data_IF_824779286795
#
_entry.id   IF_824779286795
#
_cell.length_a   1.000
_cell.length_b   1.000
_cell.length_c   1.000
_cell.angle_alpha   90.00
_cell.angle_beta   90.00
_cell.angle_gamma   90.00
#
_symmetry.space_group_name_H-M   'P 1'
#
loop_
_entity.id
_entity.type
_entity.pdbx_description
1 polymer ?
#
# COMPACT_ATOMS: atom_id res chain seq x y z
N UNK A 1 21.14 4.52 -3.21
CA UNK A 1 20.96 6.44 -2.77
C UNK A 1 20.19 7.01 -3.74
N UNK A 2 19.04 8.11 -2.80
CA UNK A 2 18.22 8.78 -3.63
C UNK A 2 18.72 10.24 -4.49
N UNK A 3 18.08 10.72 -5.36
CA UNK A 3 18.90 11.69 -5.91
C UNK A 3 17.43 12.44 -6.65
N UNK A 4 16.99 13.82 -5.32
CA UNK A 4 16.32 14.25 -5.36
C UNK A 4 16.53 15.73 -6.52
N UNK A 5 15.35 15.87 -7.09
CA UNK A 5 15.15 17.04 -7.74
C UNK A 5 14.54 18.04 -7.06
N UNK A 6 15.10 19.31 -7.30
CA UNK A 6 14.10 20.81 -7.05
C UNK A 6 14.22 21.43 -8.59
N UNK A 7 12.96 22.70 -8.37
CA UNK A 7 12.86 23.72 -9.33
C UNK A 7 12.33 22.86 -10.38
N UNK A 8 13.13 22.94 -11.99
CA UNK A 8 12.52 22.44 -12.74
C UNK A 8 12.95 21.09 -13.08
N UNK A 9 13.39 20.48 -12.53
CA UNK A 9 13.77 19.14 -12.22
C UNK A 9 15.42 18.61 -12.64
N UNK A 10 16.02 18.13 -12.90
CA UNK A 10 17.30 17.09 -13.56
C UNK A 10 18.18 17.90 -14.57
N UNK A 11 18.98 17.98 -15.04
CA UNK A 11 19.98 18.08 -16.22
C UNK A 11 19.61 17.13 -16.95
N UNK A 12 19.68 16.57 -18.49
CA UNK A 12 18.73 15.71 -18.51
C UNK A 12 20.46 14.80 -19.38
N UNK A 13 21.51 15.17 -18.97
CA UNK A 13 23.03 14.88 -19.01
C UNK A 13 22.92 14.03 -17.80
N UNK A 14 22.48 14.27 -16.62
CA UNK A 14 22.56 13.50 -15.57
C UNK A 14 21.84 12.06 -15.63
N UNK A 15 20.84 11.72 -16.30
CA UNK A 15 20.35 10.41 -16.60
C UNK A 15 21.04 9.89 -17.25
N UNK A 16 21.45 10.33 -18.51
CA UNK A 16 22.31 9.67 -19.85
C UNK A 16 23.67 8.95 -18.88
N UNK A 17 24.28 10.08 -17.93
CA UNK A 17 25.37 9.20 -17.07
C UNK A 17 25.32 8.80 -16.01
N UNK A 18 24.20 8.76 -15.29
CA UNK A 18 23.47 7.74 -14.63
C UNK A 18 23.23 6.07 -15.40
N UNK A 19 22.38 6.39 -16.40
CA UNK A 19 22.45 5.11 -17.43
C UNK A 19 23.33 4.23 -17.44
N UNK A 20 24.82 4.70 -18.05
CA UNK A 20 26.04 4.41 -18.45
C UNK A 20 26.80 3.63 -17.32
N UNK A 21 26.41 4.28 -16.04
CA UNK A 21 27.17 3.69 -14.68
C UNK A 21 26.91 2.11 -13.83
N UNK A 22 28.20 1.52 -14.23
CA UNK A 22 27.63 0.11 -13.44
C UNK A 22 26.21 -0.27 -12.50
N UNK A 23 25.92 0.66 -12.10
CA UNK A 23 24.74 0.42 -11.42
C UNK A 23 23.71 0.41 -11.85
N UNK A 24 23.24 1.65 -12.95
CA UNK A 24 22.25 1.96 -13.64
C UNK A 24 21.54 3.01 -12.41
N UNK A 25 20.27 3.35 -13.02
CA UNK A 25 19.34 3.69 -12.03
C UNK A 25 17.95 4.04 -12.31
N UNK A 26 17.12 3.48 -11.14
CA UNK A 26 15.27 3.46 -11.77
C UNK A 26 14.77 5.21 -11.30
N UNK A 27 14.00 5.21 -12.40
CA UNK A 27 13.25 6.71 -11.92
C UNK A 27 11.95 5.88 -11.46
N UNK A 28 11.69 6.73 -10.38
CA UNK A 28 10.10 6.08 -9.79
C UNK A 28 8.93 7.36 -9.43
N UNK A 29 8.33 7.28 -9.79
CA UNK A 29 6.81 8.24 -9.69
C UNK A 29 5.98 7.65 -8.43
N UNK A 30 5.22 8.46 -7.82
CA UNK A 30 4.44 8.28 -6.98
C UNK A 30 2.92 8.36 -7.35
N UNK A 31 2.80 9.23 -8.72
CA UNK A 31 1.68 9.62 -9.50
C UNK A 31 1.94 11.20 -10.36
N UNK A 32 0.89 11.09 -11.14
CA UNK A 32 0.67 12.00 -11.91
C UNK A 32 0.17 13.50 -11.31
N UNK A 33 1.24 13.84 -10.29
CA UNK A 33 0.72 15.27 -9.79
C UNK A 33 2.49 15.58 -10.02
N UNK A 34 2.32 16.97 -9.24
CA UNK A 34 3.64 18.23 -9.55
C UNK A 34 3.97 18.20 -7.93
N UNK A 35 5.33 17.56 -7.09
CA UNK A 35 5.78 18.59 -6.01
C UNK A 35 6.77 19.32 -6.65
N UNK A 36 7.33 20.08 -5.40
CA UNK A 36 8.24 20.98 -5.09
C UNK A 36 9.74 20.54 -5.12
N UNK A 37 9.93 19.44 -5.33
CA UNK A 37 11.01 18.26 -4.76
C UNK A 37 10.87 17.29 -4.67
N UNK A 38 11.88 16.09 -4.73
CA UNK A 38 11.67 14.65 -4.76
C UNK A 38 12.11 14.27 -3.41
N UNK A 39 12.56 15.28 -2.36
CA UNK A 39 12.27 14.44 -0.89
C UNK A 39 11.02 14.04 -0.57
N UNK A 40 9.84 14.53 -0.68
CA UNK A 40 8.87 13.70 0.19
C UNK A 40 8.50 12.58 -0.78
N UNK A 41 8.70 12.13 -2.10
CA UNK A 41 8.60 10.95 -2.63
C UNK A 41 9.88 9.62 -2.13
N UNK A 42 10.88 10.32 -1.63
CA UNK A 42 11.95 9.58 -1.23
C UNK A 42 11.35 8.93 0.11
N UNK A 43 11.32 9.78 0.96
CA UNK A 43 10.65 9.37 2.07
C UNK A 43 9.56 8.55 2.02
N UNK A 44 8.66 8.61 1.54
CA UNK A 44 7.51 7.89 1.34
C UNK A 44 7.89 6.26 1.07
N UNK A 45 8.70 6.65 -0.51
CA UNK A 45 9.62 5.29 -0.78
C UNK A 45 10.24 4.33 0.09
N UNK A 46 11.15 5.43 0.62
CA UNK A 46 11.67 4.66 2.33
C UNK A 46 11.24 4.36 3.25
N UNK A 47 10.05 4.92 3.39
CA UNK A 47 9.19 4.15 4.67
C UNK A 47 8.50 2.83 3.57
N UNK A 48 7.70 2.90 2.58
CA UNK A 48 7.40 1.60 2.38
C UNK A 48 8.39 0.41 2.22
N UNK A 49 9.60 0.72 1.83
CA UNK A 49 10.58 -0.12 1.98
C UNK A 49 10.95 -0.74 3.20
N UNK A 50 11.48 0.07 3.94
CA UNK A 50 12.00 -0.09 5.37
C UNK A 50 10.93 -1.08 6.32
N UNK A 51 9.68 -0.45 6.39
CA UNK A 51 8.63 -1.67 7.18
C UNK A 51 8.63 -2.96 6.54
N UNK A 52 8.74 -3.27 5.13
CA UNK A 52 8.90 -4.78 4.60
C UNK A 52 10.87 -5.32 5.88
N UNK A 53 11.51 -5.18 5.99
CA UNK A 53 12.50 -5.25 6.44
C UNK A 53 12.23 -6.13 8.26
N UNK A 54 12.49 -7.25 7.93
CA UNK A 54 12.51 -8.11 9.25
C UNK A 54 12.51 -7.25 10.47
N UNK A 55 12.12 -7.41 11.61
CA UNK A 55 12.27 -6.65 13.01
C UNK A 55 11.88 -4.94 13.07
N UNK A 56 11.79 -4.30 12.12
CA UNK A 56 11.17 -3.34 11.49
C UNK A 56 9.91 -3.05 12.71
N UNK A 57 8.74 -3.68 12.07
CA UNK A 57 7.40 -3.32 12.55
C UNK A 57 7.53 -4.28 13.84
N UNK A 58 7.04 -4.09 15.10
CA UNK A 58 6.72 -5.16 16.23
C UNK A 58 6.01 -6.21 15.79
N UNK A 59 5.33 -6.32 14.99
CA UNK A 59 4.82 -7.62 14.33
C UNK A 59 4.84 -7.49 13.27
N UNK A 60 5.85 -8.94 13.17
CA UNK A 60 6.62 -9.55 11.52
C UNK A 60 5.01 -9.91 10.83
N UNK A 61 3.76 -10.29 11.76
CA UNK A 61 2.56 -11.01 10.70
C UNK A 61 1.48 -9.43 10.00
N UNK A 62 1.78 -8.68 10.92
CA UNK A 62 0.89 -7.52 10.24
C UNK A 62 1.44 -7.15 9.04
N UNK A 63 2.35 -7.10 8.38
CA UNK A 63 3.32 -6.63 7.23
C UNK A 63 2.37 -8.08 5.71
N UNK A 64 2.09 -9.11 6.59
CA UNK A 64 1.93 -10.30 5.58
C UNK A 64 0.55 -10.12 5.09
N UNK A 65 -0.33 -9.40 5.99
CA UNK A 65 -1.68 -9.18 6.07
C UNK A 65 -1.62 -7.75 5.52
N UNK A 66 -1.31 -7.32 4.73
CA UNK A 66 -1.44 -6.01 4.39
C UNK A 66 -2.06 -6.12 3.07
N UNK A 67 -2.88 -4.97 2.40
CA UNK A 67 -2.96 -4.93 1.15
C UNK A 67 -1.55 -4.17 0.23
N UNK A 68 -1.78 -5.32 -0.93
CA UNK A 68 -0.56 -5.44 -1.81
C UNK A 68 0.35 -5.91 -1.87
N UNK A 69 0.44 -6.79 -0.34
CA UNK A 69 1.14 -8.14 -0.16
C UNK A 69 1.02 -8.99 -1.09
N UNK A 70 -0.52 -9.30 -1.12
CA UNK A 70 -1.14 -10.78 -1.99
C UNK A 70 -2.15 -9.69 -3.30
N UNK A 71 -2.97 -11.05 -3.69
CA UNK A 71 -4.12 -10.70 -4.18
C UNK A 71 -5.42 -9.58 -3.89
N UNK A 72 -5.59 -9.41 -2.88
CA UNK A 72 -6.30 -8.77 -2.01
C UNK A 72 -6.33 -7.55 -1.07
N UNK A 73 -7.19 -6.85 -0.82
CA UNK A 73 -7.32 -5.47 -0.25
C UNK A 73 -7.27 -5.83 1.09
N UNK A 74 -6.69 -4.81 2.12
CA UNK A 74 -6.87 -5.62 3.83
C UNK A 74 -8.53 -4.68 4.08
N UNK A 75 -9.11 -6.24 5.12
CA UNK A 75 -10.82 -5.71 5.50
C UNK A 75 -10.36 -4.50 6.23
N UNK A 76 -11.95 -4.17 6.11
CA UNK A 76 -12.12 -2.87 7.35
C UNK A 76 -12.13 -2.96 8.34
N UNK A 77 -11.35 -2.30 9.36
CA UNK A 77 -11.09 -2.38 10.65
C UNK A 77 -11.66 -1.32 10.96
N UNK A 78 -12.18 -1.89 12.16
CA UNK A 78 -12.64 -1.06 13.10
C UNK A 78 -12.40 -0.68 15.10
N UNK A 79 -12.55 0.34 15.43
CA UNK A 79 -12.68 0.64 17.04
C UNK A 79 -13.41 1.06 17.61
N UNK A 80 -13.14 1.63 19.09
CA UNK A 80 -14.04 2.10 19.54
C UNK A 80 -14.56 3.09 19.29
N UNK A 81 -15.58 3.55 19.98
CA UNK A 81 -16.94 3.23 20.40
C UNK A 81 -17.76 2.22 19.28
N UNK A 82 -18.18 1.45 20.22
CA UNK A 82 -19.05 -0.09 19.26
C UNK A 82 -20.25 0.24 18.39
N UNK A 83 -21.09 1.68 19.15
CA UNK A 83 -21.73 2.11 18.24
C UNK A 83 -20.93 3.97 17.88
N UNK A 84 -20.92 4.67 16.88
CA UNK A 84 -20.75 5.68 16.05
C UNK A 84 -21.76 6.44 15.44
N UNK A 85 -22.14 7.27 16.28
CA UNK A 85 -23.37 8.36 15.54
C UNK A 85 -24.20 7.72 14.72
N UNK A 86 -24.64 6.39 15.23
CA UNK A 86 -26.26 5.43 14.31
C UNK A 86 -25.19 4.15 13.26
N UNK A 87 -23.56 4.84 13.26
CA UNK A 87 -23.03 3.68 12.33
C UNK A 87 -22.28 2.60 13.64
N UNK A 88 -22.90 1.31 13.69
CA UNK A 88 -22.13 0.18 14.23
C UNK A 88 -21.04 -0.61 13.61
N UNK A 89 -20.47 -1.38 15.33
CA UNK A 89 -19.70 -2.41 14.13
C UNK A 89 -20.24 -3.28 13.85
N UNK A 90 -19.58 -4.44 12.95
CA UNK A 90 -20.44 -5.75 12.58
C UNK A 90 -20.49 -6.66 13.98
N UNK A 91 -21.58 -7.16 14.14
CA UNK A 91 -21.71 -7.90 15.15
C UNK A 91 -20.94 -9.38 15.11
N UNK A 92 -20.27 -9.91 14.03
CA UNK A 92 -19.51 -11.10 13.90
C UNK A 92 -18.14 -10.50 14.38
N UNK A 93 -17.64 -9.63 14.82
CA UNK A 93 -16.49 -9.06 15.25
C UNK A 93 -16.86 -9.16 16.72
N UNK A 94 -17.70 -9.16 17.31
CA UNK A 94 -17.83 -9.51 18.53
C UNK A 94 -18.55 -10.85 19.41
N UNK A 95 -18.50 -11.87 18.04
CA UNK A 95 -19.37 -13.38 18.41
C UNK A 95 -18.15 -14.43 19.26
N UNK A 96 -17.05 -14.00 19.44
CA UNK A 96 -15.87 -14.72 19.71
C UNK A 96 -15.80 -16.02 19.13
N UNK A 97 -16.47 -16.51 17.82
CA UNK A 97 -16.44 -17.25 17.10
C UNK A 97 -15.18 -16.95 15.68
N UNK A 98 -13.95 -17.10 16.17
CA UNK A 98 -12.64 -17.12 15.17
C UNK A 98 -12.80 -17.16 13.59
N UNK A 99 -13.45 -18.16 13.63
CA UNK A 99 -13.62 -19.00 12.33
C UNK A 99 -14.58 -18.05 11.69
N UNK A 100 -15.77 -17.51 11.88
CA UNK A 100 -16.79 -16.66 11.54
C UNK A 100 -16.20 -15.41 11.54
N UNK A 101 -15.17 -14.85 12.26
CA UNK A 101 -14.95 -13.32 12.40
C UNK A 101 -13.53 -13.46 10.87
N UNK A 102 -13.13 -14.99 10.92
CA UNK A 102 -11.93 -14.90 9.48
C UNK A 102 -12.55 -14.71 8.27
N UNK A 103 -14.04 -16.02 8.34
CA UNK A 103 -14.51 -15.47 7.29
C UNK A 103 -15.24 -14.42 6.48
N UNK A 104 -15.92 -13.61 7.55
CA UNK A 104 -16.31 -12.43 7.25
C UNK A 104 -15.04 -11.50 6.98
N UNK A 105 -13.65 -11.23 7.42
CA UNK A 105 -12.12 -10.30 7.17
C UNK A 105 -12.25 -11.00 5.10
N UNK A 106 -12.44 -11.96 5.08
CA UNK A 106 -11.80 -13.03 4.07
C UNK A 106 -13.04 -12.02 2.95
N UNK A 107 -14.55 -12.02 2.75
CA UNK A 107 -15.32 -11.72 1.78
C UNK A 107 -15.56 -10.17 2.06
N UNK A 108 -14.75 -9.66 3.28
CA UNK A 108 -14.80 -8.08 3.16
C UNK A 108 -13.65 -7.68 2.20
N UNK A 109 -12.25 -8.20 2.21
CA UNK A 109 -10.93 -8.04 2.03
C UNK A 109 -11.78 -8.14 -0.05
N UNK A 110 -12.50 -9.57 -0.51
CA UNK A 110 -12.63 -9.75 -2.12
C UNK A 110 -13.33 -8.39 -2.15
N UNK A 111 -14.65 -8.30 -1.42
CA UNK A 111 -15.62 -6.85 -2.03
C UNK A 111 -14.70 -5.88 -2.32
N UNK A 112 -13.92 -5.41 -1.35
CA UNK A 112 -13.11 -4.41 -1.36
C UNK A 112 -12.21 -3.98 -2.43
N UNK A 113 -11.61 -5.65 -2.72
CA UNK A 113 -11.06 -5.52 -4.31
C UNK A 113 -11.36 -5.51 -5.47
N UNK A 114 -12.76 -6.30 -5.17
CA UNK A 114 -13.49 -6.18 -6.74
C UNK A 114 -14.07 -4.56 -6.57
N UNK A 115 -14.29 -4.18 -5.74
CA UNK A 115 -14.84 -2.41 -6.21
C UNK A 115 -13.59 -1.43 -6.61
N UNK A 116 -12.71 -1.94 -6.18
CA UNK A 116 -11.38 -1.25 -6.87
C UNK A 116 -11.22 -1.33 -8.02
N UNK A 117 -10.81 -2.31 -8.36
CA UNK A 117 -10.59 -2.80 -9.36
C UNK A 117 -11.62 -2.11 -10.65
N UNK A 118 -12.59 -2.62 -9.99
CA UNK A 118 -14.05 -2.02 -10.83
C UNK A 118 -13.80 -0.24 -11.25
N UNK A 119 -13.62 0.20 -9.93
CA UNK A 119 -13.60 1.70 -10.09
C UNK A 119 -11.72 1.88 -11.11
N UNK A 120 -10.99 1.42 -11.23
CA UNK A 120 -9.72 1.28 -12.35
C UNK A 120 -9.75 0.90 -13.74
N UNK A 121 -11.16 0.51 -14.08
CA UNK A 121 -11.45 -0.37 -15.07
C UNK A 121 -10.44 -1.38 -15.63
N UNK A 122 -9.97 -2.41 -14.12
CA UNK A 122 -9.25 -3.70 -14.13
C UNK A 122 -10.33 -4.82 -13.90
N UNK A 123 -9.99 -5.82 -14.60
CA UNK A 123 -10.32 -7.56 -14.03
C UNK A 123 -10.01 -7.90 -13.47
N UNK A 124 -10.93 -8.63 -12.21
CA UNK A 124 -9.96 -8.93 -10.81
C UNK A 124 -9.09 -10.64 -11.74
N UNK A 125 -8.00 -10.77 -11.37
CA UNK A 125 -6.97 -11.54 -11.72
C UNK A 125 -7.69 -13.08 -11.50
N UNK A 126 -7.96 -13.72 -12.26
CA UNK A 126 -8.53 -15.08 -11.84
C UNK A 126 -7.25 -15.93 -11.86
N UNK A 127 -7.00 -16.24 -11.02
CA UNK A 127 -5.52 -17.76 -10.91
C UNK A 127 -6.46 -18.62 -10.73
N UNK A 128 -6.07 -19.43 -11.82
CA UNK A 128 -6.95 -20.83 -11.20
C UNK A 128 -5.64 -22.21 -10.50
#
# INVERSE_FOLDING_TARGET
MFVCGRYEGFDERIRDGLAASDGGYEEISLGDFVLAGGELPAVAVLEAAVRLIPGVLGCAESAQLESFEGELLDYPQFTRPRDFRGMGVPEVLFSGDHAKVARWREEQARSLTARKLAAEGREPTTSD
#
